data_IF_592183402596
#
_entry.id   IF_592183402596
#
_cell.length_a   1.000
_cell.length_b   1.000
_cell.length_c   1.000
_cell.angle_alpha   90.00
_cell.angle_beta   90.00
_cell.angle_gamma   90.00
#
_symmetry.space_group_name_H-M   'P 1'
#
loop_
_entity.id
_entity.type
_entity.pdbx_description
1 polymer ?
#
# COMPACT_ATOMS: atom_id res chain seq x y z
N UNK A 1 -0.85 17.94 19.94
CA UNK A 1 -1.79 18.08 19.43
C UNK A 1 -2.37 16.98 18.68
N UNK A 2 -4.30 16.55 18.75
CA UNK A 2 -4.27 15.79 18.00
C UNK A 2 -3.80 14.83 16.92
N UNK A 3 -3.50 14.00 16.61
CA UNK A 3 -3.01 12.98 15.26
C UNK A 3 -3.99 13.62 14.38
N UNK A 4 -3.98 14.27 13.35
CA UNK A 4 -4.81 14.44 12.12
C UNK A 4 -4.25 14.19 11.01
N UNK A 5 -4.84 13.31 10.06
CA UNK A 5 -4.76 13.20 8.90
C UNK A 5 -4.47 14.59 7.92
N UNK A 6 -3.28 14.97 7.12
CA UNK A 6 -3.74 16.24 6.44
C UNK A 6 -4.88 16.30 5.12
N UNK A 7 -5.75 17.37 5.22
CA UNK A 7 -6.32 17.60 4.27
C UNK A 7 -5.97 16.97 2.91
N UNK A 8 -4.27 17.70 2.80
CA UNK A 8 -3.72 17.58 0.99
C UNK A 8 -3.48 16.32 0.81
N UNK A 9 -4.00 15.29 1.74
CA UNK A 9 -3.12 13.68 1.47
C UNK A 9 -4.76 13.27 0.78
N UNK A 10 -4.62 12.63 -0.26
CA UNK A 10 -5.46 11.64 -1.09
C UNK A 10 -5.35 10.16 0.08
N UNK A 11 -6.22 10.03 0.97
CA UNK A 11 -6.06 8.71 1.33
C UNK A 11 -7.07 7.62 0.93
N UNK A 12 -6.71 6.64 0.47
CA UNK A 12 -7.46 5.15 0.28
C UNK A 12 -7.14 4.22 0.29
N UNK A 13 -7.92 2.43 0.93
CA UNK A 13 -7.70 1.39 1.33
C UNK A 13 -8.20 0.72 0.13
N UNK A 14 -7.41 -0.72 -0.20
CA UNK A 14 -7.98 -1.54 -1.36
C UNK A 14 -8.07 -2.85 0.21
N UNK A 15 -9.62 -3.37 0.49
CA UNK A 15 -9.37 -4.22 0.99
C UNK A 15 -9.46 -5.31 0.32
N UNK A 16 -8.91 -6.70 0.84
CA UNK A 16 -8.04 -7.65 0.01
C UNK A 16 -8.16 -8.64 0.84
N UNK A 17 -8.71 -10.21 0.18
CA UNK A 17 -8.86 -11.24 0.54
C UNK A 17 -8.16 -12.40 -0.33
N UNK A 18 -6.98 -12.75 0.52
CA UNK A 18 -6.54 -14.20 -0.81
C UNK A 18 -7.03 -14.70 -0.89
N UNK A 19 -6.69 -15.13 -2.32
CA UNK A 19 -7.44 -16.58 -2.76
C UNK A 19 -7.73 -18.07 -1.67
N UNK A 20 -5.89 -17.91 -1.47
CA UNK A 20 -5.96 -19.04 -0.64
C UNK A 20 -5.01 -18.29 0.41
N UNK A 21 -4.61 -18.99 1.93
CA UNK A 21 -3.96 -18.61 2.86
C UNK A 21 -2.44 -18.59 2.77
N UNK A 22 -1.63 -19.80 1.84
CA UNK A 22 -0.71 -19.54 1.53
C UNK A 22 -0.22 -18.85 0.30
N UNK A 23 -0.97 -18.40 -0.25
CA UNK A 23 -0.58 -17.34 -1.22
C UNK A 23 -0.95 -16.10 -0.84
N UNK A 24 -0.95 -15.64 0.32
CA UNK A 24 -1.36 -14.10 1.05
C UNK A 24 -0.49 -13.26 0.32
N UNK A 25 0.49 -13.59 0.92
CA UNK A 25 2.15 -12.60 1.13
C UNK A 25 2.26 -12.35 -0.77
N UNK A 26 2.49 -13.44 -1.29
CA UNK A 26 2.43 -13.14 -3.20
C UNK A 26 1.50 -12.25 -3.58
N UNK A 27 -0.02 -12.51 -3.25
CA UNK A 27 -0.96 -11.89 -3.64
C UNK A 27 -0.79 -10.02 -3.42
N UNK A 28 -0.52 -10.07 -2.44
CA UNK A 28 -0.86 -8.95 -1.46
C UNK A 28 0.76 -8.32 -2.28
N UNK A 29 1.66 -8.34 -2.25
CA UNK A 29 3.05 -7.76 -3.40
C UNK A 29 2.52 -7.55 -4.78
N UNK A 30 1.58 -8.41 -5.51
CA UNK A 30 1.43 -8.51 -6.86
C UNK A 30 0.03 -7.23 -6.72
N UNK A 31 -0.67 -7.14 -5.26
CA UNK A 31 -1.54 -5.81 -5.50
C UNK A 31 -0.58 -4.57 -5.54
N UNK A 32 0.00 -4.77 -4.47
CA UNK A 32 0.98 -3.30 -4.21
C UNK A 32 1.79 -2.99 -5.35
N UNK A 33 2.09 -4.03 -6.70
CA UNK A 33 2.73 -3.67 -7.82
C UNK A 33 1.94 -2.81 -9.03
N UNK A 34 0.31 -3.52 -8.75
CA UNK A 34 -0.64 -2.83 -9.67
C UNK A 34 -0.80 -1.61 -9.40
N UNK A 35 -0.71 -1.37 -7.52
CA UNK A 35 -1.20 -0.12 -7.21
C UNK A 35 -0.10 0.96 -7.72
N UNK A 36 0.98 0.58 -7.74
CA UNK A 36 2.26 1.61 -8.37
C UNK A 36 2.32 1.86 -9.87
N UNK A 37 1.43 0.44 -10.09
CA UNK A 37 1.54 0.79 -11.55
C UNK A 37 0.30 1.33 -12.33
N UNK A 38 -0.81 1.85 -11.22
CA UNK A 38 -1.79 2.55 -11.61
C UNK A 38 -1.72 4.05 -11.51
N UNK A 39 -0.49 4.36 -10.96
CA UNK A 39 -0.24 5.71 -10.43
C UNK A 39 0.83 6.41 -11.59
N UNK A 40 1.16 5.54 -12.43
CA UNK A 40 2.13 5.56 -13.46
C UNK A 40 3.64 7.07 -13.16
N UNK A 41 3.39 7.99 -14.17
CA UNK A 41 4.17 9.00 -14.21
C UNK A 41 3.86 9.98 -13.00
N UNK A 42 2.88 9.88 -12.24
CA UNK A 42 2.24 11.02 -11.39
C UNK A 42 2.92 10.52 -9.72
N UNK A 43 3.50 9.26 -9.84
CA UNK A 43 4.74 8.33 -8.62
C UNK A 43 5.85 8.87 -9.27
N UNK A 44 6.41 9.88 -8.41
CA UNK A 44 7.51 10.15 -9.08
C UNK A 44 8.53 9.58 -7.72
N UNK A 45 8.20 9.55 -6.59
CA UNK A 45 8.77 8.83 -5.64
C UNK A 45 8.05 8.15 -4.43
N UNK A 46 8.64 7.41 -3.92
CA UNK A 46 7.53 6.68 -2.62
C UNK A 46 7.99 6.04 -1.90
N UNK A 47 7.81 6.04 -0.43
CA UNK A 47 7.70 5.40 0.61
C UNK A 47 6.79 4.07 0.74
N UNK A 48 7.11 2.98 0.82
CA UNK A 48 6.69 1.62 1.35
C UNK A 48 6.57 1.54 2.75
N UNK A 49 5.68 1.38 3.45
CA UNK A 49 6.29 0.67 4.68
C UNK A 49 5.55 -0.57 5.11
N UNK A 50 6.24 -1.45 5.76
CA UNK A 50 5.80 -2.69 5.77
C UNK A 50 6.18 -2.50 7.57
N UNK A 51 5.37 -3.65 8.50
CA UNK A 51 5.41 -3.54 9.66
C UNK A 51 6.78 -4.64 10.35
N UNK A 52 7.42 -5.35 9.62
CA UNK A 52 8.23 -6.32 9.81
C UNK A 52 9.51 -5.80 8.72
N UNK A 53 10.63 -5.93 9.12
CA UNK A 53 11.83 -5.92 8.77
C UNK A 53 12.08 -6.76 7.71
N UNK A 54 11.66 -8.16 8.05
CA UNK A 54 11.30 -9.18 6.72
C UNK A 54 11.07 -8.92 5.79
N UNK A 55 9.59 -8.43 5.92
CA UNK A 55 8.83 -7.81 4.99
C UNK A 55 9.54 -6.88 4.22
N UNK A 56 10.16 -5.56 4.77
CA UNK A 56 10.73 -5.10 4.28
C UNK A 56 11.62 -5.39 3.11
N UNK A 57 12.64 -6.18 3.97
CA UNK A 57 13.99 -6.99 2.53
C UNK A 57 12.55 -7.81 1.54
N UNK A 58 12.10 -8.77 1.54
CA UNK A 58 10.67 -9.33 0.83
C UNK A 58 10.42 -8.55 -0.19
N UNK A 59 9.81 -7.91 0.23
CA UNK A 59 9.32 -6.51 -0.71
C UNK A 59 10.08 -5.68 -1.86
N UNK A 60 11.25 -5.19 -1.19
CA UNK A 60 12.03 -4.72 -1.74
C UNK A 60 12.77 -5.36 -2.91
N UNK A 61 13.53 -6.74 -2.44
CA UNK A 61 13.77 -8.00 -3.53
C UNK A 61 12.14 -8.13 -4.69
N UNK A 62 10.67 -8.67 -4.09
CA UNK A 62 10.15 -8.38 -5.10
C UNK A 62 10.21 -7.04 -6.00
N UNK A 63 9.95 -6.22 -5.55
CA UNK A 63 9.84 -4.82 -6.52
C UNK A 63 11.03 -4.54 -7.57
N UNK A 64 12.34 -5.45 -7.23
CA UNK A 64 13.73 -5.33 -7.57
C UNK A 64 13.61 -6.17 -9.13
N UNK A 65 12.85 -7.26 -8.69
CA UNK A 65 13.01 -8.30 -9.35
C UNK A 65 11.87 -8.18 -10.61
N UNK A 66 10.80 -7.46 -10.21
CA UNK A 66 9.76 -6.97 -11.41
C UNK A 66 10.13 -5.47 -12.20
N UNK A 67 11.57 -5.06 -11.76
CA UNK A 67 11.92 -4.38 -12.82
C UNK A 67 11.44 -2.57 -11.97
N UNK A 68 11.28 -2.06 -10.63
CA UNK A 68 10.90 -1.41 -10.05
C UNK A 68 12.47 -0.69 -9.31
N UNK A 69 12.75 0.27 -9.66
CA UNK A 69 14.24 0.90 -8.86
C UNK A 69 14.00 1.15 -7.22
N UNK A 70 13.93 0.30 -6.56
CA UNK A 70 13.39 -0.01 -4.93
C UNK A 70 14.70 -0.56 -4.25
N UNK A 71 15.44 0.17 -2.66
CA UNK A 71 15.81 -0.55 -1.75
C UNK A 71 14.74 -0.60 -0.30
N UNK A 72 15.69 -1.53 0.26
CA UNK A 72 14.74 -1.30 1.83
C UNK A 72 15.89 -0.47 2.36
N UNK A 73 15.24 -0.25 3.73
CA UNK A 73 15.80 0.35 5.01
C UNK A 73 15.22 -0.08 6.30
N UNK A 74 15.85 -0.89 6.88
CA UNK A 74 15.20 -1.15 7.95
C UNK A 74 16.79 -1.17 9.35
N UNK A 75 16.92 -1.65 10.37
CA UNK A 75 17.99 -1.53 11.37
C UNK A 75 18.82 -2.69 11.69
N UNK A 76 18.53 -3.66 10.39
CA UNK A 76 19.89 -5.06 10.37
C UNK A 76 20.71 -4.64 9.27
N UNK A 77 20.50 -3.41 8.53
CA UNK A 77 21.16 -2.79 7.33
C UNK A 77 22.34 -2.15 8.25
N UNK A 78 23.58 -2.49 7.76
CA UNK A 78 24.96 -1.29 8.49
C UNK A 78 24.48 -0.13 8.09
N UNK A 79 25.37 0.32 9.07
CA UNK A 79 25.20 2.38 8.60
C UNK A 79 25.62 2.84 7.28
N UNK A 80 26.99 2.19 6.98
CA UNK A 80 27.31 2.78 5.35
C UNK A 80 26.40 2.58 4.45
N UNK A 81 25.07 1.32 4.43
CA UNK A 81 24.27 0.90 3.67
C UNK A 81 23.17 1.78 3.70
N UNK A 82 22.72 2.17 4.57
CA UNK A 82 21.35 2.66 5.22
C UNK A 82 21.86 4.02 4.74
N UNK A 83 22.96 4.99 4.98
CA UNK A 83 23.30 6.33 4.43
C UNK A 83 23.43 6.34 3.08
N UNK A 84 23.97 5.56 2.11
CA UNK A 84 23.99 5.46 0.57
C UNK A 84 22.64 5.42 0.44
N UNK A 85 21.42 4.47 0.69
CA UNK A 85 20.05 4.23 0.45
C UNK A 85 19.49 5.30 0.24
N UNK A 86 19.50 6.34 1.41
CA UNK A 86 18.71 7.61 2.46
C UNK A 86 19.27 8.23 0.70
N UNK A 87 20.92 8.84 0.87
CA UNK A 87 21.46 9.34 -0.41
C UNK A 87 20.96 9.40 -1.57
N UNK A 88 20.71 8.04 -2.22
CA UNK A 88 20.14 7.89 -3.54
C UNK A 88 18.92 8.57 -3.42
N UNK A 89 18.26 7.74 -2.53
CA UNK A 89 16.43 8.36 -2.41
C UNK A 89 16.85 10.24 -2.10
N UNK A 90 17.22 10.46 -1.99
CA UNK A 90 17.31 12.12 -1.73
C UNK A 90 17.60 12.51 -3.11
N UNK A 91 18.54 12.40 -3.81
CA UNK A 91 18.99 12.67 -4.82
C UNK A 91 18.32 12.03 -6.07
N UNK A 92 17.24 11.41 -5.92
CA UNK A 92 16.51 11.21 -6.92
C UNK A 92 16.83 9.64 -7.51
N UNK A 93 17.97 9.41 -7.10
CA UNK A 93 18.70 8.18 -8.16
C UNK A 93 17.76 7.02 -7.89
N UNK A 94 17.16 6.59 -6.86
CA UNK A 94 16.23 5.70 -6.05
C UNK A 94 14.77 6.35 -5.78
N UNK A 95 13.66 5.25 -6.67
CA UNK A 95 12.12 6.10 -6.59
C UNK A 95 11.87 5.19 -5.22
N UNK A 96 12.13 4.07 -4.91
CA UNK A 96 10.85 3.61 -3.94
C UNK A 96 11.53 3.08 -2.74
N UNK A 97 11.55 3.56 -1.36
CA UNK A 97 12.32 3.30 -0.46
C UNK A 97 11.30 2.23 0.18
N UNK A 98 11.67 1.09 0.54
CA UNK A 98 10.88 0.42 1.77
C UNK A 98 11.45 0.48 2.77
N UNK A 99 10.44 0.79 3.98
CA UNK A 99 10.93 0.94 5.09
C UNK A 99 9.91 0.67 6.18
N UNK A 100 11.09 0.19 7.47
CA UNK A 100 9.92 -0.17 8.62
C UNK A 100 9.63 1.01 9.41
N UNK A 101 8.36 1.12 10.23
CA UNK A 101 8.48 2.37 11.11
C UNK A 101 9.53 3.10 12.06
N UNK A 102 10.10 2.09 12.70
CA UNK A 102 11.44 2.34 13.39
C UNK A 102 12.22 2.91 12.56
N UNK A 103 12.72 2.09 11.45
CA UNK A 103 14.16 3.03 10.98
C UNK A 103 13.23 4.21 9.75
N UNK A 104 12.08 4.25 10.23
CA UNK A 104 12.16 5.71 9.24
C UNK A 104 11.78 6.96 10.23
N UNK A 105 11.34 6.67 11.55
CA UNK A 105 11.59 7.31 12.71
C UNK A 105 12.88 8.56 12.62
N UNK A 106 13.03 9.45 12.40
CA UNK A 106 14.33 10.28 12.60
C UNK A 106 14.98 10.47 11.34
N UNK A 107 14.67 9.53 10.04
CA UNK A 107 15.05 9.86 8.65
C UNK A 107 14.64 11.01 8.25
N UNK A 108 15.37 12.04 7.96
CA UNK A 108 14.99 13.11 6.78
C UNK A 108 15.18 13.33 5.07
N UNK A 109 14.22 12.71 4.82
CA UNK A 109 13.51 12.13 3.64
C UNK A 109 12.86 13.79 3.19
N UNK A 110 12.78 13.45 2.07
CA UNK A 110 12.25 14.68 1.25
C UNK A 110 11.01 14.32 0.99
N UNK A 111 9.65 15.10 1.03
CA UNK A 111 8.49 14.61 0.70
C UNK A 111 8.25 13.93 -0.44
N UNK A 112 7.20 13.30 -0.20
CA UNK A 112 7.32 12.32 -1.37
C UNK A 112 6.04 12.36 -1.88
N UNK A 113 6.04 11.79 -3.48
CA UNK A 113 4.18 11.71 -3.81
C UNK A 113 3.56 11.14 -3.48
N UNK A 114 3.87 9.79 -3.00
CA UNK A 114 3.62 8.72 -2.54
C UNK A 114 3.70 8.14 -1.18
N UNK A 115 2.81 7.34 -0.27
CA UNK A 115 3.32 6.58 0.63
C UNK A 115 2.14 5.12 -0.23
N UNK A 116 2.74 4.18 0.05
CA UNK A 116 1.83 3.20 0.08
C UNK A 116 2.24 2.34 1.80
N UNK A 117 1.25 2.02 2.30
CA UNK A 117 0.94 1.28 2.87
C UNK A 117 0.76 -0.25 2.85
N UNK A 118 2.18 -1.23 3.21
CA UNK A 118 1.70 -2.64 2.56
C UNK A 118 1.07 -3.52 3.78
N UNK A 119 1.60 -3.06 4.72
CA UNK A 119 0.99 -3.53 6.36
C UNK A 119 -0.05 -2.50 6.45
N UNK A 120 -1.31 -2.27 7.28
CA UNK A 120 -1.77 -1.86 8.23
C UNK A 120 -1.08 -1.32 9.11
N UNK A 121 -0.67 -0.23 9.63
CA UNK A 121 0.03 0.26 11.12
C UNK A 121 -0.34 -0.64 12.43
N UNK A 122 -0.05 -1.58 13.20
CA UNK A 122 -0.65 -1.73 14.50
C UNK A 122 -0.92 -0.76 15.34
N UNK A 123 -0.24 0.03 15.28
CA UNK A 123 -0.77 1.49 16.44
C UNK A 123 -1.23 2.85 15.52
N UNK A 124 -2.46 2.71 15.74
CA UNK A 124 -2.59 3.70 14.94
C UNK A 124 -2.14 5.35 14.23
N UNK A 125 -1.43 5.53 15.40
CA UNK A 125 -0.82 6.62 15.58
C UNK A 125 0.46 6.31 14.24
N UNK A 126 0.89 5.29 14.13
CA UNK A 126 1.81 5.39 12.59
C UNK A 126 1.25 5.63 11.34
N UNK A 127 0.05 5.56 11.48
CA UNK A 127 -0.75 5.46 10.06
C UNK A 127 -0.32 7.30 10.08
N UNK A 128 -0.72 7.70 10.78
CA UNK A 128 -0.42 9.26 10.68
C UNK A 128 0.73 9.86 10.31
N UNK A 129 1.65 9.24 11.06
CA UNK A 129 3.40 9.44 10.90
C UNK A 129 3.92 8.96 9.87
N UNK A 130 2.96 7.95 8.59
CA UNK A 130 3.71 7.35 7.64
C UNK A 130 3.28 8.34 6.42
N UNK A 131 1.72 8.20 6.36
CA UNK A 131 1.30 9.40 5.75
C UNK A 131 1.76 10.42 6.02
N UNK A 132 2.18 11.39 6.98
CA UNK A 132 2.59 12.40 6.91
C UNK A 132 4.28 12.58 5.94
N UNK A 133 4.65 11.99 5.12
CA UNK A 133 5.41 12.13 4.33
C UNK A 133 5.69 12.52 2.89
N UNK A 134 4.12 12.75 2.85
CA UNK A 134 3.62 13.08 1.63
C UNK A 134 3.15 14.09 1.81
N UNK A 135 2.25 15.34 1.25
CA UNK A 135 1.46 16.05 1.02
C UNK A 135 2.05 17.51 2.15
N UNK A 136 3.19 17.84 1.76
CA UNK A 136 4.10 18.43 2.99
C UNK A 136 4.04 20.32 1.61
N UNK A 137 4.77 20.92 2.85
CA UNK A 137 4.63 22.19 2.16
C UNK A 137 3.96 22.43 1.07
N UNK A 138 2.37 22.77 1.45
CA UNK A 138 1.28 22.70 0.09
C UNK A 138 1.07 22.00 -1.19
N UNK A 139 1.90 21.13 -0.75
CA UNK A 139 2.00 20.09 -2.55
C UNK A 139 0.82 18.89 -2.12
N UNK A 140 0.00 18.55 -3.22
CA UNK A 140 -0.67 17.14 -2.68
C UNK A 140 -0.49 16.34 -2.48
N UNK A 141 -0.53 15.02 -1.99
CA UNK A 141 -0.24 14.36 -1.97
C UNK A 141 -0.94 12.69 -1.79
N UNK A 142 -0.39 11.62 -2.36
CA UNK A 142 -1.53 10.36 -2.01
C UNK A 142 -0.97 9.26 -1.07
N UNK A 143 -1.77 9.02 -0.52
CA UNK A 143 -1.45 7.81 0.77
C UNK A 143 -2.47 6.33 0.27
N UNK A 144 -2.11 5.53 -0.26
CA UNK A 144 -2.80 4.31 -0.57
C UNK A 144 -2.52 2.90 0.38
N UNK A 145 -3.62 2.01 1.61
CA UNK A 145 -2.98 0.84 2.25
C UNK A 145 -3.93 0.21 1.37
N UNK A 146 -3.37 -1.28 1.88
CA UNK A 146 -3.90 -2.62 1.55
C UNK A 146 -3.91 -3.38 3.04
N UNK A 147 -5.74 -3.61 3.00
CA UNK A 147 -5.96 -4.39 4.26
C UNK A 147 -6.40 -5.73 4.29
N UNK A 148 -5.82 -6.57 4.83
CA UNK A 148 -6.84 -7.89 4.39
C UNK A 148 -7.43 -7.85 5.59
N UNK A 149 -8.24 -9.56 5.72
CA UNK A 149 -9.17 -9.70 7.16
C UNK A 149 -8.89 -9.63 8.49
N UNK A 150 -7.51 -10.37 8.26
CA UNK A 150 -7.28 -10.09 10.07
C UNK A 150 -6.68 -8.32 10.71
N UNK A 151 -6.26 -7.88 9.56
CA UNK A 151 -5.99 -6.36 9.86
C UNK A 151 -7.36 -5.58 10.27
N UNK A 152 -8.67 -6.12 10.32
CA UNK A 152 -9.47 -5.31 10.29
C UNK A 152 -9.84 -4.42 11.29
N UNK A 153 -9.98 -5.08 12.67
CA UNK A 153 -9.52 -4.02 14.04
C UNK A 153 -8.50 -3.08 14.12
N UNK A 154 -7.18 -3.07 13.50
CA UNK A 154 -6.25 -2.15 13.72
C UNK A 154 -7.03 -0.88 12.42
N UNK A 155 -7.15 -1.39 11.37
CA UNK A 155 -8.07 -0.75 10.43
C UNK A 155 -9.39 0.33 10.82
N UNK A 156 -10.08 0.00 11.76
CA UNK A 156 -10.84 0.24 12.48
C UNK A 156 -10.88 1.31 14.05
N UNK A 157 -9.31 0.89 14.22
CA UNK A 157 -8.80 2.26 15.26
C UNK A 157 -7.91 3.13 14.79
N UNK A 158 -7.52 2.69 13.24
CA UNK A 158 -7.13 4.21 13.00
C UNK A 158 -8.46 5.51 12.27
N UNK A 159 -9.70 4.50 11.87
CA UNK A 159 -10.67 5.54 11.21
C UNK A 159 -10.96 5.89 12.39
N UNK A 160 -10.76 5.06 13.85
CA UNK A 160 -11.35 5.88 15.17
C UNK A 160 -10.59 7.10 15.31
N UNK A 161 -9.49 7.00 15.54
CA UNK A 161 -8.50 8.15 15.56
C UNK A 161 -8.02 9.28 14.92
N UNK A 162 -8.40 9.16 13.57
CA UNK A 162 -8.68 10.30 12.63
C UNK A 162 -9.79 10.51 12.38
N UNK A 163 -10.67 9.91 12.98
CA UNK A 163 -12.36 10.73 13.12
C UNK A 163 -12.85 10.76 11.32
N UNK A 164 -12.49 9.89 10.46
CA UNK A 164 -12.89 9.90 9.29
C UNK A 164 -13.08 8.13 8.21
N UNK A 165 -13.10 8.30 7.63
CA UNK A 165 -13.87 7.46 6.79
C UNK A 165 -12.51 7.34 5.79
N UNK A 166 -11.87 6.45 5.56
CA UNK A 166 -10.71 6.52 4.38
C UNK A 166 -11.45 5.67 3.53
N UNK A 167 -11.26 6.18 1.78
CA UNK A 167 -12.19 5.87 1.33
C UNK A 167 -11.85 4.60 0.28
N UNK A 168 -12.54 3.55 0.18
CA UNK A 168 -12.39 2.02 -0.15
C UNK A 168 -12.28 2.24 -1.69
N UNK A 169 -10.82 1.54 -2.22
CA UNK A 169 -10.90 1.77 -3.31
C UNK A 169 -10.72 -0.05 -3.78
N UNK A 170 -10.79 0.00 -5.21
CA UNK A 170 -11.45 -1.61 -6.12
C UNK A 170 -9.43 -2.14 -5.94
N UNK A 171 -9.85 -3.23 -5.71
CA UNK A 171 -8.33 -4.03 -6.05
C UNK A 171 -8.34 -3.58 -7.52
N UNK A 172 -6.82 -3.22 -8.21
CA UNK A 172 -6.61 -2.92 -9.53
C UNK A 172 -7.00 -4.25 -10.06
N UNK A 173 -6.11 -5.53 -9.55
CA UNK A 173 -6.24 -6.87 -9.99
C UNK A 173 -7.71 -7.16 -10.53
N UNK A 174 -8.79 -6.80 -9.96
CA UNK A 174 -10.31 -7.49 -9.92
C UNK A 174 -11.09 -6.78 -11.27
N UNK A 175 -10.22 -5.16 -11.40
CA UNK A 175 -10.53 -4.42 -12.20
C UNK A 175 -10.42 -4.68 -13.80
N UNK A 176 -9.36 -5.71 -13.97
CA UNK A 176 -8.96 -6.22 -14.71
C UNK A 176 -9.93 -7.97 -15.50
N UNK A 177 -10.45 -8.27 -14.66
CA UNK A 177 -11.47 -9.27 -14.59
C UNK A 177 -12.28 -9.07 -15.97
N UNK A 178 -12.17 -10.19 -17.13
CA UNK A 178 -13.38 -9.58 -18.05
C UNK A 178 -14.97 -9.67 -18.12
N UNK A 179 -15.27 -8.79 -18.55
CA UNK A 179 -16.97 -8.44 -18.25
C UNK A 179 -17.24 -9.83 -18.43
N UNK A 180 -17.18 -10.35 -19.43
CA UNK A 180 -18.05 -11.84 -19.91
C UNK A 180 -18.01 -12.81 -19.02
N UNK A 181 -17.59 -13.08 -18.06
CA UNK A 181 -17.62 -13.83 -16.75
C UNK A 181 -18.51 -13.43 -16.18
N UNK A 182 -18.84 -12.15 -15.79
CA UNK A 182 -20.03 -11.93 -15.05
C UNK A 182 -21.35 -12.43 -15.66
N UNK A 183 -21.13 -11.71 -17.26
CA UNK A 183 -22.28 -11.98 -17.95
C UNK A 183 -22.77 -13.69 -18.28
N UNK A 184 -21.85 -14.49 -18.25
CA UNK A 184 -21.68 -15.72 -17.88
C UNK A 184 -22.57 -16.43 -16.62
N UNK A 185 -22.44 -16.00 -15.57
CA UNK A 185 -22.77 -16.58 -14.08
C UNK A 185 -24.23 -15.98 -14.35
N UNK A 186 -25.14 -14.79 -15.10
CA UNK A 186 -25.98 -14.08 -14.60
C UNK A 186 -26.96 -15.17 -15.72
N UNK A 187 -26.58 -15.33 -16.71
CA UNK A 187 -27.66 -16.32 -17.67
C UNK A 187 -27.42 -17.81 -17.34
N UNK A 188 -26.61 -18.19 -16.27
CA UNK A 188 -26.83 -20.03 -15.90
C UNK A 188 -28.05 -19.74 -14.35
N UNK A 189 -28.06 -18.32 -13.82
CA UNK A 189 -29.40 -18.65 -13.12
C UNK A 189 -30.38 -18.41 -13.40
N UNK A 190 -30.89 -18.22 -15.07
CA UNK A 190 -31.79 -17.38 -15.44
C UNK A 190 -32.44 -18.59 -16.33
N UNK A 191 -31.42 -19.86 -15.90
CA UNK A 191 -32.10 -20.90 -17.11
C UNK A 191 -32.65 -22.13 -15.84
N UNK A 192 -32.45 -21.93 -14.59
CA UNK A 192 -32.32 -22.81 -13.60
C UNK A 192 -33.93 -22.63 -12.98
N UNK A 193 -34.03 -21.09 -13.58
CA UNK A 193 -35.75 -20.42 -12.94
C UNK A 193 -36.76 -21.22 -14.02
N UNK A 194 -36.02 -21.63 -14.97
CA UNK A 194 -37.41 -21.88 -16.30
C UNK A 194 -37.86 -23.44 -16.28
N UNK A 195 -37.14 -24.33 -15.51
CA UNK A 195 -36.99 -25.81 -15.44
C UNK A 195 -38.28 -26.59 -14.76
N UNK A 196 -39.16 -25.63 -13.96
CA UNK A 196 -39.70 -26.59 -13.03
C UNK A 196 -41.62 -25.80 -13.22
N UNK A 197 -42.15 -25.66 -14.44
CA UNK A 197 -43.28 -25.71 -14.51
C UNK A 197 -43.91 -27.11 -15.23
N UNK A 198 -44.41 -27.83 -15.19
CA UNK A 198 -45.21 -29.03 -15.61
C UNK A 198 -45.58 -29.59 -14.52
#
# INVERSE_FOLDING_TARGET
RQATASETIDQGVVMFKASRRDREASEKRKVLRALIDNEGEKCTNAIIFCNRKTDVDICAKSLLKYGYDAAPIHGDLDQSQRTRTLEAFREGKLRFLVASDVAARGLDVPSVSHVFNYDVPSHPEDYVHRIGRTGRAGRDGKAMMLCIPRDQKNFDAIEALIKKEIPRQENPLKSSEPAAAVESASKAQSRDDMGDKN
#
